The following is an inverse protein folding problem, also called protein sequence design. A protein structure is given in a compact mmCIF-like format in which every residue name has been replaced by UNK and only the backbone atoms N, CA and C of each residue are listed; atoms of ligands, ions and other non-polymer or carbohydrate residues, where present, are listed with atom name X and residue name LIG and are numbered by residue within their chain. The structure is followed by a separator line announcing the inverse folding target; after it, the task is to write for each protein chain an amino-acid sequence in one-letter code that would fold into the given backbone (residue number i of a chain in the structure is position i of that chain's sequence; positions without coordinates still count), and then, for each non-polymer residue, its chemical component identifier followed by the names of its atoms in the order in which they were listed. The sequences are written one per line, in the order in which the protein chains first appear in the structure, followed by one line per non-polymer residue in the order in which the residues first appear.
data_IF_378072313104
#
_entry.id   IF_378072313104
#
_cell.length_a   1.000
_cell.length_b   1.000
_cell.length_c   1.000
_cell.angle_alpha   90.00
_cell.angle_beta   90.00
_cell.angle_gamma   90.00
#
_symmetry.space_group_name_H-M   'P 1'
#
loop_
_entity.id
_entity.type
_entity.pdbx_description
1 polymer ?
#
# COMPACT_ATOMS: atom_id res chain seq x y z
N UNK A 1 10.74 27.57 10.77
CA UNK A 1 9.93 28.08 9.17
C UNK A 1 10.14 26.64 8.58
N UNK A 2 10.74 26.05 8.65
CA UNK A 2 11.12 24.17 8.32
C UNK A 2 10.07 23.86 8.69
N UNK A 3 9.59 23.30 9.72
CA UNK A 3 8.22 22.78 10.42
C UNK A 3 6.81 23.26 9.87
N UNK A 4 6.64 24.59 9.22
CA UNK A 4 5.76 25.24 8.85
C UNK A 4 5.44 24.65 7.30
N UNK A 5 6.66 24.72 6.52
CA UNK A 5 6.90 24.66 5.38
C UNK A 5 6.35 22.74 4.86
N UNK A 6 7.41 21.88 5.82
CA UNK A 6 6.98 20.51 5.80
C UNK A 6 5.52 20.15 6.18
N UNK A 7 4.88 20.59 7.54
CA UNK A 7 3.61 20.60 7.88
C UNK A 7 2.91 20.82 6.66
N UNK A 8 2.66 22.39 5.91
CA UNK A 8 2.14 22.44 4.60
C UNK A 8 2.07 20.86 3.82
N UNK A 9 3.14 20.74 3.33
CA UNK A 9 3.87 19.45 2.38
C UNK A 9 2.95 18.11 3.13
N UNK A 10 2.88 18.15 3.93
CA UNK A 10 2.86 16.91 4.62
C UNK A 10 1.24 16.99 4.43
N UNK A 11 0.38 17.71 4.85
CA UNK A 11 -0.53 17.98 4.67
C UNK A 11 -1.59 18.01 2.96
N UNK A 12 -0.85 18.32 2.04
CA UNK A 12 -0.79 18.63 1.02
C UNK A 12 -0.96 17.18 0.26
N UNK A 13 0.60 16.36 0.58
CA UNK A 13 1.01 14.97 0.09
C UNK A 13 0.18 13.56 0.80
N UNK A 14 -0.40 14.37 2.06
CA UNK A 14 -1.15 13.26 3.16
C UNK A 14 -2.59 13.29 2.23
N UNK A 15 -2.94 14.68 2.08
CA UNK A 15 -4.51 14.84 1.18
C UNK A 15 -4.35 14.29 -0.11
N UNK A 16 -3.89 14.61 -0.66
CA UNK A 16 -3.77 13.31 -1.69
C UNK A 16 -3.57 11.99 -1.81
N UNK A 17 -2.93 11.13 -0.73
CA UNK A 17 -2.93 10.39 -0.80
C UNK A 17 -4.08 9.93 0.11
N UNK A 18 -4.54 10.72 1.10
CA UNK A 18 -6.63 9.95 1.71
C UNK A 18 -7.07 10.20 0.41
N UNK A 19 -7.11 10.59 -0.42
CA UNK A 19 -8.45 10.91 -1.65
C UNK A 19 -8.11 10.16 -2.94
N UNK A 20 -6.90 10.46 -3.48
CA UNK A 20 -6.16 9.98 -4.65
C UNK A 20 -5.35 8.82 -4.22
N UNK A 21 -5.34 8.36 -3.32
CA UNK A 21 -4.15 7.33 -2.82
C UNK A 21 -4.18 6.05 -3.64
N UNK A 22 -5.04 5.44 -3.99
CA UNK A 22 -5.20 4.12 -5.02
C UNK A 22 -4.93 4.48 -5.95
N UNK A 23 -4.97 5.95 -7.02
CA UNK A 23 -4.35 6.00 -8.26
C UNK A 23 -2.59 6.20 -7.97
N UNK A 24 -2.62 7.08 -6.75
CA UNK A 24 -1.01 7.39 -6.78
C UNK A 24 0.05 6.02 -6.41
N UNK A 25 -0.62 4.70 -5.41
CA UNK A 25 -0.26 3.57 -5.20
C UNK A 25 0.11 2.85 -6.49
N UNK A 26 -0.49 3.11 -7.17
CA UNK A 26 -0.38 1.87 -8.39
C UNK A 26 0.25 2.75 -9.37
N UNK A 27 0.84 4.13 -9.23
CA UNK A 27 1.91 4.70 -10.05
C UNK A 27 3.02 4.27 -9.11
N UNK A 28 3.06 4.74 -7.95
CA UNK A 28 4.49 4.92 -7.00
C UNK A 28 4.90 3.26 -6.99
N UNK A 29 3.89 2.18 -6.71
CA UNK A 29 4.73 0.48 -6.66
C UNK A 29 5.54 0.26 -7.96
N UNK A 30 5.16 0.48 -9.56
CA UNK A 30 6.05 -0.01 -10.49
C UNK A 30 7.39 1.13 -10.36
N UNK A 31 7.30 2.44 -9.81
CA UNK A 31 8.59 3.59 -9.87
C UNK A 31 9.53 3.33 -8.90
N UNK A 32 8.94 2.51 -7.97
CA UNK A 32 10.03 1.69 -6.58
C UNK A 32 10.35 0.68 -7.53
N UNK A 33 9.60 -0.10 -8.38
CA UNK A 33 10.24 -1.05 -8.43
C UNK A 33 11.44 -0.84 -9.66
N UNK A 34 11.40 0.03 -10.71
CA UNK A 34 11.83 0.11 -12.15
C UNK A 34 13.35 1.07 -10.95
N UNK A 35 13.39 1.63 -10.36
CA UNK A 35 14.71 2.67 -9.60
C UNK A 35 15.29 1.13 -8.89
N UNK A 36 14.64 0.10 -8.29
CA UNK A 36 15.40 -0.87 -7.36
C UNK A 36 15.59 -1.65 -8.26
N UNK A 37 15.18 -1.97 -9.06
CA UNK A 37 15.65 -3.04 -11.11
C UNK A 37 16.77 -2.41 -11.68
N UNK A 38 16.74 -0.51 -11.73
CA UNK A 38 17.66 -0.49 -12.15
C UNK A 38 18.40 -0.40 -11.49
N UNK A 39 18.77 0.42 -10.45
CA UNK A 39 19.97 0.18 -9.45
C UNK A 39 20.63 -1.36 -9.67
N UNK A 40 19.55 -2.96 -9.32
CA UNK A 40 20.41 -3.97 -9.65
C UNK A 40 20.70 -3.92 -10.84
N UNK A 41 20.22 -3.93 -11.94
CA UNK A 41 20.71 -4.06 -13.42
C UNK A 41 21.90 -3.76 -13.53
N UNK A 42 21.72 -2.01 -13.28
CA UNK A 42 23.62 -0.95 -13.63
C UNK A 42 24.06 -1.51 -12.44
N UNK A 43 23.81 -2.48 -11.06
CA UNK A 43 25.36 -2.45 -10.20
C UNK A 43 25.54 -4.05 -10.45
N UNK A 44 24.99 -4.89 -11.21
CA UNK A 44 25.04 -6.38 -11.27
C UNK A 44 26.34 -6.66 -12.51
N UNK A 45 26.20 -5.71 -13.62
CA UNK A 45 26.83 -5.18 -14.70
C UNK A 45 28.05 -4.60 -14.57
N UNK A 46 28.27 -3.78 -13.72
CA UNK A 46 29.31 -2.84 -12.87
C UNK A 46 30.22 -3.70 -12.18
N UNK A 47 29.67 -4.65 -11.11
CA UNK A 47 30.43 -5.61 -10.64
C UNK A 47 31.14 -6.87 -11.81
N UNK A 48 30.36 -7.40 -12.92
CA UNK A 48 31.04 -8.01 -13.74
C UNK A 48 31.64 -7.59 -14.67
N UNK A 49 31.96 -6.44 -14.77
CA UNK A 49 32.99 -5.12 -15.44
C UNK A 49 33.93 -4.88 -15.07
N UNK A 50 34.09 -4.89 -13.94
CA UNK A 50 34.96 -4.53 -13.12
C UNK A 50 35.00 -2.73 -13.35
N UNK A 51 33.74 -2.23 -13.35
CA UNK A 51 33.72 -1.00 -13.98
C UNK A 51 32.90 -0.17 -12.76
N UNK A 52 33.16 1.39 -12.91
CA UNK A 52 32.13 2.36 -12.15
C UNK A 52 30.53 1.88 -12.40
N UNK A 53 29.50 2.38 -11.53
CA UNK A 53 28.49 2.06 -11.76
C UNK A 53 27.81 3.43 -12.68
N UNK A 54 27.36 2.62 -14.08
CA UNK A 54 27.12 3.34 -15.31
C UNK A 54 28.19 3.64 -16.07
N UNK A 55 29.25 3.30 -15.93
CA UNK A 55 30.37 3.12 -16.21
C UNK A 55 30.17 3.15 -18.30
N UNK A 56 29.64 1.83 -18.10
CA UNK A 56 29.52 1.41 -19.68
C UNK A 56 27.79 1.48 -20.13
N UNK A 57 28.00 0.98 -21.41
CA UNK A 57 26.67 0.99 -22.04
C UNK A 57 25.78 -0.16 -21.68
N UNK A 58 26.90 -1.27 -21.53
CA UNK A 58 26.07 -2.37 -20.69
C UNK A 58 25.60 -2.58 -19.40
N UNK A 59 25.91 -1.41 -18.60
CA UNK A 59 25.72 -1.03 -17.13
C UNK A 59 24.19 -0.14 -17.60
N UNK A 60 24.26 0.76 -18.37
CA UNK A 60 22.62 1.53 -18.90
C UNK A 60 21.61 0.24 -19.28
N UNK A 61 22.11 -0.21 -20.37
CA UNK A 61 21.10 -1.36 -20.83
C UNK A 61 20.42 -2.73 -20.19
N UNK A 62 21.41 -2.81 -19.69
CA UNK A 62 20.91 -4.15 -18.26
C UNK A 62 19.90 -3.20 -17.42
N UNK A 63 20.64 -2.23 -16.84
CA UNK A 63 19.48 -0.84 -16.00
C UNK A 63 18.04 -0.73 -16.42
N UNK A 64 18.09 -0.27 -17.66
CA UNK A 64 16.72 -0.37 -18.37
C UNK A 64 15.93 -1.80 -18.15
N UNK A 65 16.77 -2.61 -19.09
CA UNK A 65 15.64 -4.14 -18.97
C UNK A 65 15.10 -4.59 -17.12
N UNK A 66 16.37 -4.56 -16.33
CA UNK A 66 16.01 -5.08 -14.71
C UNK A 66 15.09 -3.78 -14.72
N UNK A 67 14.78 -2.80 -14.78
CA UNK A 67 14.14 -1.19 -14.22
C UNK A 67 12.58 -1.79 -15.06
N UNK A 68 12.72 -2.06 -16.01
CA UNK A 68 11.19 -2.21 -16.51
C UNK A 68 10.73 -3.74 -16.04
N UNK A 69 11.43 -4.51 -16.19
CA UNK A 69 10.86 -6.32 -15.27
C UNK A 69 10.34 -6.29 -14.48
N UNK A 70 10.96 -5.57 -13.21
CA UNK A 70 10.71 -4.93 -11.95
C UNK A 70 9.62 -4.45 -11.90
N UNK A 71 9.78 -3.30 -12.57
CA UNK A 71 8.85 -2.10 -12.22
C UNK A 71 6.72 -2.74 -12.65
N UNK A 72 7.27 -3.75 -13.78
CA UNK A 72 6.27 -4.52 -13.98
C UNK A 72 5.63 -5.95 -13.44
N UNK A 73 6.92 -6.36 -12.69
CA UNK A 73 6.92 -7.36 -11.13
C UNK A 73 5.98 -6.75 -10.15
N UNK A 74 6.56 -5.61 -9.70
CA UNK A 74 5.95 -4.66 -8.80
C UNK A 74 4.65 -4.43 -9.16
N UNK A 75 4.03 -4.59 -9.87
CA UNK A 75 3.25 -4.31 -10.20
C UNK A 75 1.82 -5.42 -10.09
N UNK A 76 2.22 -6.39 -10.97
CA UNK A 76 1.88 -7.86 -10.49
C UNK A 76 1.82 -8.57 -9.23
N UNK A 77 2.99 -8.46 -8.73
CA UNK A 77 3.30 -8.88 -7.10
C UNK A 77 2.22 -8.82 -6.07
N UNK A 78 2.19 -7.15 -6.24
CA UNK A 78 1.30 -6.67 -5.04
C UNK A 78 -0.16 -7.49 -4.83
N UNK A 79 -0.99 -7.48 -6.56
CA UNK A 79 -2.07 -8.16 -6.11
C UNK A 79 -1.85 -9.96 -5.92
N UNK A 80 -0.93 -10.76 -5.93
CA UNK A 80 -0.28 -11.80 -5.54
C UNK A 80 -0.30 -12.17 -3.83
N UNK A 81 0.22 -10.78 -3.85
CA UNK A 81 1.08 -10.93 -2.14
C UNK A 81 -0.26 -10.48 -1.30
N UNK A 82 -1.51 -9.62 -1.88
CA UNK A 82 -2.69 -9.15 -0.86
C UNK A 82 -3.50 -10.87 -1.20
N UNK A 83 -3.65 -11.71 -2.29
CA UNK A 83 -4.66 -12.98 -2.25
C UNK A 83 -3.90 -13.94 -1.31
N UNK A 84 -2.08 -14.35 -1.52
CA UNK A 84 -1.92 -14.90 -0.62
C UNK A 84 -1.89 -14.47 1.21
N UNK A 85 -2.21 -13.20 1.28
CA UNK A 85 -2.24 -12.67 2.79
C UNK A 85 -3.77 -13.10 3.15
N UNK A 86 -4.82 -12.79 2.62
CA UNK A 86 -6.20 -13.45 2.70
C UNK A 86 -6.17 -14.74 3.12
N UNK A 87 -5.62 -15.46 1.75
CA UNK A 87 -5.58 -16.94 2.24
C UNK A 87 -4.45 -17.66 3.13
N UNK A 88 -3.84 -16.86 3.71
CA UNK A 88 -3.24 -16.55 5.45
C UNK A 88 -3.82 -16.88 6.14
N UNK A 89 -4.34 -15.62 6.36
CA UNK A 89 -5.27 -14.85 7.56
C UNK A 89 -6.30 -15.73 7.76
N UNK A 90 -7.33 -16.62 6.08
CA UNK A 90 -8.09 -17.74 6.30
C UNK A 90 -7.84 -18.79 6.77
N UNK A 91 -6.58 -19.50 6.63
CA UNK A 91 -5.66 -20.30 7.01
C UNK A 91 -6.03 -20.83 8.61
N UNK A 92 -5.34 -18.79 9.57
CA UNK A 92 -4.92 -19.54 10.52
C UNK A 92 -6.57 -18.81 10.96
N UNK A 93 -7.35 -18.50 11.16
CA UNK A 93 -8.89 -18.41 11.19
C UNK A 93 -9.55 -19.65 11.27
N UNK A 94 -9.32 -20.63 10.37
CA UNK A 94 -9.90 -21.96 9.99
C UNK A 94 -9.15 -22.96 10.93
N UNK A 95 -7.64 -22.91 11.13
CA UNK A 95 -7.05 -23.62 12.12
C UNK A 95 -7.34 -23.49 13.39
N UNK A 96 -7.18 -21.95 13.71
CA UNK A 96 -7.83 -21.63 15.11
C UNK A 96 -8.36 -21.84 15.55
N UNK A 97 -10.03 -21.95 14.71
CA UNK A 97 -11.19 -22.05 15.53
C UNK A 97 -11.30 -23.53 16.00
N UNK A 98 -10.38 -24.52 14.93
CA UNK A 98 -10.51 -25.83 15.16
C UNK A 98 -9.75 -26.10 17.03
N UNK A 99 -8.71 -25.83 16.65
CA UNK A 99 -7.90 -25.53 17.95
C UNK A 99 -9.02 -24.88 19.33
N UNK A 100 -9.56 -23.95 18.81
CA UNK A 100 -10.46 -23.07 20.09
C UNK A 100 -11.39 -23.96 20.18
N UNK A 101 -11.89 -25.32 19.58
CA UNK A 101 -12.94 -26.15 19.52
C UNK A 101 -12.63 -27.41 20.73
N UNK A 102 -11.30 -27.17 20.83
CA UNK A 102 -10.81 -28.66 21.62
C UNK A 102 -10.63 -29.16 20.57
N UNK A 103 -10.27 -29.26 19.39
CA UNK A 103 -10.06 -30.69 18.58
C UNK A 103 -8.80 -30.64 18.39
N UNK A 104 -8.04 -31.97 18.75
CA UNK A 104 -6.80 -32.32 18.86
C UNK A 104 -6.03 -32.91 17.85
N UNK A 105 -7.30 -33.29 16.95
CA UNK A 105 -6.44 -33.98 15.75
C UNK A 105 -6.30 -32.88 14.49
N UNK A 106 -4.26 -32.72 14.84
CA UNK A 106 -3.50 -31.83 13.43
C UNK A 106 -4.07 -31.89 12.12
N UNK A 107 -4.22 -32.88 10.98
CA UNK A 107 -4.67 -33.02 10.13
C UNK A 107 -6.52 -32.11 10.24
N UNK A 108 -7.48 -32.29 10.44
CA UNK A 108 -8.97 -31.15 11.01
C UNK A 108 -8.28 -30.17 11.16
N UNK A 109 -7.26 -29.82 11.85
CA UNK A 109 -6.93 -28.11 11.80
C UNK A 109 -6.04 -27.63 10.62
N UNK A 110 -5.61 -28.41 10.07
CA UNK A 110 -4.92 -28.23 8.63
C UNK A 110 -5.72 -28.03 7.36
N UNK A 111 -6.70 -29.31 7.30
CA UNK A 111 -8.11 -29.20 6.38
C UNK A 111 -9.00 -28.26 6.42
N UNK A 112 -9.13 -27.73 7.62
CA UNK A 112 -10.08 -26.84 7.64
C UNK A 112 -9.63 -25.50 7.52
N UNK A 113 -8.45 -25.13 7.80
CA UNK A 113 -7.37 -24.25 7.51
C UNK A 113 -7.35 -24.03 6.12
N UNK A 114 -6.44 -24.92 5.57
CA UNK A 114 -6.69 -25.05 3.89
C UNK A 114 -7.86 -24.67 3.32
N UNK A 115 -9.04 -25.38 3.98
CA UNK A 115 -10.45 -24.78 3.21
C UNK A 115 -10.99 -23.72 3.12
N UNK A 116 -11.09 -23.05 4.77
CA UNK A 116 -11.09 -21.49 4.62
C UNK A 116 -10.38 -20.43 4.69
N UNK A 117 -8.76 -20.79 4.49
CA UNK A 117 -7.95 -20.03 3.33
C UNK A 117 -8.07 -19.94 2.18
N UNK A 118 -8.56 -21.35 1.16
CA UNK A 118 -8.34 -20.98 -0.13
C UNK A 118 -10.02 -20.44 -0.10
N UNK A 119 -11.07 -20.69 0.59
CA UNK A 119 -12.16 -19.78 0.33
C UNK A 119 -11.97 -18.15 0.45
N UNK A 120 -11.16 -17.73 1.71
CA UNK A 120 -11.09 -16.67 1.59
C UNK A 120 -10.12 -16.10 0.37
N UNK A 121 -8.99 -17.20 -0.29
CA UNK A 121 -8.38 -16.25 -1.27
C UNK A 121 -9.07 -16.50 -2.56
N UNK A 122 -10.10 -17.18 -2.52
CA UNK A 122 -10.61 -16.88 -3.57
C UNK A 122 -11.69 -15.80 -3.15
N UNK A 123 -12.63 -15.43 -2.46
CA UNK A 123 -13.28 -14.09 -1.91
C UNK A 123 -11.90 -13.07 -2.31
N UNK A 124 -11.18 -13.04 -2.34
CA UNK A 124 -10.46 -12.18 -2.65
C UNK A 124 -9.66 -11.75 -3.69
N UNK A 125 -9.59 -12.69 -4.37
CA UNK A 125 -9.48 -12.33 -5.91
C UNK A 125 -11.31 -12.23 -6.59
N UNK A 126 -12.32 -12.73 -6.29
CA UNK A 126 -13.63 -12.67 -6.74
C UNK A 126 -14.29 -10.91 -6.28
N UNK A 127 -14.15 -10.64 -5.17
CA UNK A 127 -14.40 -9.02 -3.94
C UNK A 127 -13.24 -8.12 -4.94
N UNK A 128 -12.18 -8.42 -5.51
CA UNK A 128 -11.33 -7.62 -5.86
C UNK A 128 -10.60 -6.82 -4.48
N UNK A 129 -10.35 -7.65 -3.63
CA UNK A 129 -9.32 -7.09 -2.39
C UNK A 129 -8.14 -6.34 -2.79
N UNK A 130 -7.01 -6.64 -3.24
CA UNK A 130 -6.32 -6.06 -3.72
C UNK A 130 -6.42 -4.32 -4.01
N UNK A 131 -7.30 -4.29 -4.61
CA UNK A 131 -8.08 -2.74 -4.64
C UNK A 131 -8.28 -1.99 -3.32
N UNK A 132 -9.28 -3.41 -2.67
CA UNK A 132 -10.18 -2.36 -1.29
C UNK A 132 -8.36 -2.16 -0.07
N UNK A 133 -7.64 -3.09 -0.06
CA UNK A 133 -6.49 -3.00 0.70
C UNK A 133 -5.53 -2.15 0.05
N UNK A 134 -5.52 -1.90 -1.16
CA UNK A 134 -4.62 -0.51 -1.46
C UNK A 134 -5.68 1.08 -0.74
N UNK A 135 -6.43 1.09 -0.99
CA UNK A 135 -7.71 2.35 -0.15
C UNK A 135 -7.65 2.11 0.93
N UNK A 136 -7.34 0.94 1.66
CA UNK A 136 -7.24 1.41 3.24
C UNK A 136 -5.90 1.86 3.70
N UNK A 137 -4.86 1.11 2.81
CA UNK A 137 -3.32 1.54 3.19
C UNK A 137 -3.12 2.98 2.59
N UNK A 138 -3.58 3.17 1.82
CA UNK A 138 -3.62 4.61 1.17
C UNK A 138 -4.42 5.62 2.26
N UNK A 139 -5.62 5.66 2.75
CA UNK A 139 -6.40 6.49 3.24
C UNK A 139 -5.33 6.62 4.77
N UNK A 140 -4.88 5.00 5.46
CA UNK A 140 -3.94 5.11 7.09
C UNK A 140 -2.73 5.81 6.64
N UNK A 141 -2.36 5.90 5.80
CA UNK A 141 -0.50 6.64 4.82
C UNK A 141 -1.43 8.07 4.75
N UNK A 142 -2.49 8.22 4.41
CA UNK A 142 -2.89 9.70 3.85
C UNK A 142 -3.26 10.44 5.93
N UNK A 143 -3.79 9.57 6.24
CA UNK A 143 -4.50 10.35 7.62
C UNK A 143 -3.14 10.60 8.63
N UNK A 144 -2.20 9.46 8.78
CA UNK A 144 -1.15 9.59 9.47
C UNK A 144 -0.24 10.78 8.91
N UNK A 145 -0.01 11.40 7.73
CA UNK A 145 0.94 11.91 6.81
C UNK A 145 0.00 13.78 7.58
N UNK A 146 -1.28 13.62 7.09
CA UNK A 146 -2.17 14.84 7.34
C UNK A 146 -2.36 15.35 8.77
N UNK A 147 -2.06 14.34 9.88
CA UNK A 147 -2.00 14.37 11.62
C UNK A 147 -0.18 14.65 11.88
N UNK A 148 0.63 14.16 11.23
CA UNK A 148 1.71 14.37 11.38
C UNK A 148 2.14 16.01 11.06
N UNK A 149 1.46 16.77 9.54
CA UNK A 149 1.61 17.76 9.18
C UNK A 149 0.76 18.83 9.82
N UNK A 150 -0.14 18.45 10.55
CA UNK A 150 -0.56 19.87 10.93
C UNK A 150 0.02 19.88 12.50
N UNK A 151 0.20 18.50 13.90
CA UNK A 151 0.92 19.06 14.37
C UNK A 151 2.01 19.38 14.61
N UNK A 152 3.08 19.26 12.87
CA UNK A 152 4.47 19.94 13.12
C UNK A 152 3.24 21.68 12.78
N UNK A 153 2.60 21.94 12.14
CA UNK A 153 1.96 23.19 11.91
C UNK A 153 1.56 23.92 13.58
N UNK A 154 1.21 22.98 14.64
CA UNK A 154 0.58 23.48 16.12
C UNK A 154 1.70 23.40 17.05
N UNK A 155 2.77 22.73 16.66
CA UNK A 155 4.34 22.85 17.06
C UNK A 155 4.18 21.77 18.25
N UNK A 156 3.35 20.51 17.99
CA UNK A 156 3.28 20.04 19.18
C UNK A 156 4.35 18.52 18.49
N UNK A 157 5.18 18.76 17.36
CA UNK A 157 5.73 18.16 16.61
C UNK A 157 6.89 18.99 16.02
N UNK A 158 8.39 18.35 16.21
CA UNK A 158 9.59 19.34 15.78
C UNK A 158 10.23 18.69 14.77
N UNK A 159 10.95 19.12 13.43
CA UNK A 159 11.35 18.92 12.53
C UNK A 159 12.64 18.15 13.09
N UNK A 160 13.41 18.56 14.21
CA UNK A 160 14.41 17.89 14.68
C UNK A 160 14.27 16.72 15.61
N UNK A 161 12.84 16.31 15.56
CA UNK A 161 12.33 15.30 16.44
C UNK A 161 12.79 13.84 15.24
N UNK A 162 12.32 14.13 13.75
CA UNK A 162 12.77 13.17 13.19
C UNK A 162 14.13 12.75 12.88
N UNK A 163 15.32 13.65 13.55
CA UNK A 163 16.68 12.64 13.06
C UNK A 163 17.39 12.60 14.34
N UNK A 164 16.61 12.61 15.66
CA UNK A 164 17.30 12.01 16.70
C UNK A 164 16.46 10.56 17.52
N UNK A 165 15.54 10.08 16.46
CA UNK A 165 15.30 8.37 16.38
C UNK A 165 14.23 8.25 17.33
N UNK A 166 14.11 9.72 18.35
CA UNK A 166 13.09 9.57 19.27
C UNK A 166 11.59 9.68 19.26
N UNK A 167 11.17 8.97 18.13
CA UNK A 167 9.43 9.13 17.69
C UNK A 167 8.54 8.97 18.38
N UNK A 168 8.97 8.13 19.77
CA UNK A 168 8.43 7.91 20.86
C UNK A 168 7.43 8.95 21.57
N UNK A 169 8.12 10.33 21.37
CA UNK A 169 7.81 11.34 22.18
C UNK A 169 5.79 12.08 21.60
N UNK A 170 5.95 11.45 20.10
CA UNK A 170 4.18 11.69 19.81
C UNK A 170 3.34 10.64 20.38
N UNK A 171 3.52 9.86 21.11
CA UNK A 171 2.66 9.02 22.12
C UNK A 171 1.90 9.56 23.21
N UNK A 172 2.85 11.06 23.67
CA UNK A 172 2.35 11.84 24.53
C UNK A 172 1.28 12.96 24.39
N UNK A 173 0.99 12.84 22.63
CA UNK A 173 -0.01 14.01 22.32
C UNK A 173 -1.71 13.71 22.76
N UNK A 174 -2.17 13.94 22.89
CA UNK A 174 -3.38 14.11 23.65
C UNK A 174 -4.68 13.35 22.81
N UNK A 175 -5.09 12.73 23.53
CA UNK A 175 -6.08 11.92 22.47
C UNK A 175 -6.99 12.10 21.26
N UNK A 176 -7.21 13.25 21.39
CA UNK A 176 -7.80 14.25 20.10
C UNK A 176 -6.98 13.55 18.81
N UNK A 177 -5.71 13.34 18.52
CA UNK A 177 -4.89 13.05 17.61
C UNK A 177 -5.00 11.91 16.91
N UNK A 178 -5.63 10.61 17.78
CA UNK A 178 -5.82 9.48 17.74
C UNK A 178 -7.37 9.43 16.77
N UNK A 179 -8.39 10.38 17.84
CA UNK A 179 -9.67 10.28 17.30
C UNK A 179 -9.95 11.40 15.84
N UNK A 180 -8.66 12.40 15.87
CA UNK A 180 -8.92 12.89 14.06
C UNK A 180 -8.13 11.58 13.00
N UNK A 181 -7.09 11.34 13.66
CA UNK A 181 -6.73 9.84 12.63
C UNK A 181 -7.29 8.63 12.49
N UNK A 182 -8.13 8.69 13.35
CA UNK A 182 -9.43 7.40 13.30
C UNK A 182 -10.28 7.99 11.82
N UNK A 183 -10.74 9.19 12.50
CA UNK A 183 -12.18 10.16 11.77
C UNK A 183 -11.49 10.26 9.89
N UNK A 184 -10.41 10.83 9.92
CA UNK A 184 -9.21 10.70 8.67
C UNK A 184 -9.52 9.66 7.92
N UNK A 185 -8.95 8.46 8.51
CA UNK A 185 -8.90 6.97 7.85
C UNK A 185 -10.22 6.63 7.39
N UNK A 186 -11.14 7.27 8.72
CA UNK A 186 -12.72 6.36 8.03
C UNK A 186 -12.83 7.58 6.46
N UNK A 187 -12.99 8.83 6.78
CA UNK A 187 -13.75 9.89 5.51
C UNK A 187 -12.87 9.25 4.55
N UNK A 188 -11.43 8.81 4.05
CA UNK A 188 -10.61 8.43 3.52
C UNK A 188 -11.23 6.93 2.61
N UNK A 189 -11.42 5.90 3.61
CA UNK A 189 -11.86 4.76 3.21
C UNK A 189 -13.35 4.81 1.99
N UNK A 190 -14.04 6.15 3.00
CA UNK A 190 -15.46 5.90 2.19
C UNK A 190 -15.49 6.89 0.89
N UNK A 191 -14.79 7.91 1.24
CA UNK A 191 -14.14 8.82 0.06
C UNK A 191 -13.79 7.60 -1.37
N UNK A 192 -12.82 7.28 -1.17
CA UNK A 192 -11.97 6.24 -2.04
C UNK A 192 -13.18 5.00 -2.61
N UNK A 193 -13.85 4.85 -1.64
CA UNK A 193 -14.73 3.23 -1.99
C UNK A 193 -15.87 4.00 -3.05
N UNK A 194 -16.63 5.65 -2.48
CA UNK A 194 -18.04 5.94 -3.54
C UNK A 194 -16.91 6.38 -4.63
N UNK A 195 -16.09 6.64 -4.98
CA UNK A 195 -15.44 7.58 -6.10
C UNK A 195 -15.51 6.43 -7.10
N UNK A 196 -14.98 4.93 -6.79
CA UNK A 196 -14.48 3.63 -7.36
C UNK A 196 -16.14 3.57 -7.99
N UNK A 197 -17.47 3.56 -7.19
CA UNK A 197 -18.95 3.08 -7.16
C UNK A 197 -19.27 4.05 -8.67
N UNK A 198 -19.13 5.56 -8.20
CA UNK A 198 -19.32 6.67 -9.39
C UNK A 198 -18.68 6.43 -11.25
N UNK A 199 -17.81 5.76 -10.57
CA UNK A 199 -17.05 5.65 -11.83
C UNK A 199 -17.32 4.32 -12.67
N UNK A 200 -17.55 3.88 -12.09
CA UNK A 200 -18.66 2.04 -13.01
C UNK A 200 -19.93 2.43 -12.95
N UNK A 201 -20.60 3.24 -12.74
CA UNK A 201 -21.57 3.60 -13.01
C UNK A 201 -22.07 4.34 -14.05
N UNK A 202 -21.15 5.78 -14.78
CA UNK A 202 -20.77 6.27 -15.84
C UNK A 202 -20.53 5.44 -16.82
N UNK A 203 -19.57 4.36 -16.88
CA UNK A 203 -19.24 3.57 -17.88
C UNK A 203 -20.60 2.43 -18.34
N UNK A 204 -21.26 1.69 -17.31
CA UNK A 204 -22.24 0.96 -17.96
C UNK A 204 -23.54 1.78 -18.51
N UNK A 205 -23.57 3.23 -18.07
CA UNK A 205 -24.64 3.96 -19.30
C UNK A 205 -24.10 3.89 -20.40
N UNK A 206 -23.35 4.60 -20.15
CA UNK A 206 -22.16 4.98 -21.68
C UNK A 206 -21.97 3.86 -22.86
N UNK A 207 -21.90 2.17 -22.12
CA UNK A 207 -21.87 1.37 -22.73
C UNK A 207 -23.61 1.33 -23.36
N UNK A 208 -24.37 0.92 -22.25
CA UNK A 208 -25.67 0.53 -22.32
C UNK A 208 -26.25 1.62 -23.26
N UNK A 209 -26.03 2.97 -23.61
CA UNK A 209 -26.42 4.02 -24.66
C UNK A 209 -25.97 4.26 -26.12
N UNK A 210 -24.83 2.93 -26.39
CA UNK A 210 -24.12 2.72 -27.16
C UNK A 210 -24.48 1.31 -27.82
N UNK A 211 -25.23 0.55 -27.35
CA UNK A 211 -25.77 -0.96 -27.30
C UNK A 211 -27.23 -0.12 -28.15
N UNK A 212 -27.73 1.07 -27.92
CA UNK A 212 -29.38 1.21 -28.43
C UNK A 212 -29.56 1.94 -29.33
N UNK A 213 -28.05 2.19 -29.92
CA UNK A 213 -27.93 3.12 -31.08
C UNK A 213 -27.94 2.06 -32.35
#
# INVERSE_FOLDING_TARGET
MADILLGILAILAGGAMLFAGQFVLRLVLPIWGFFAGFAFGAGLFAELADERFLGTVLGWVSGFVFALIFAVLAYFSYAVAVVLAMAAFGYAIGAGTVVALGIDWNWVAILVGVAVGAALGLVAVLGNMPMIVLAVASSLAGAVTVVAGLMLLVGSLNSADFTDGDVSRAADAGWGWYLLLVVLALVGIVAQTRERVAIRRSVNEAWLAQSRA
#
